data_IF_617761063164
#
_entry.id   IF_617761063164
#
_cell.length_a   1.000
_cell.length_b   1.000
_cell.length_c   1.000
_cell.angle_alpha   90.00
_cell.angle_beta   90.00
_cell.angle_gamma   90.00
#
_symmetry.space_group_name_H-M   'P 1'
#
loop_
_entity.id
_entity.type
_entity.pdbx_description
1 polymer ?
#
# COMPACT_ATOMS: atom_id res chain seq x y z
N UNK A 1 1.03 11.63 -11.28
CA UNK A 1 -0.29 12.65 -10.93
C UNK A 1 -0.72 13.77 -12.23
N UNK A 2 0.36 14.40 -12.50
CA UNK A 2 0.42 15.44 -13.62
C UNK A 2 0.05 14.77 -14.74
N UNK A 3 0.13 13.64 -15.17
CA UNK A 3 -0.05 12.99 -16.75
C UNK A 3 -1.52 12.43 -16.58
N UNK A 4 -2.45 12.21 -15.37
CA UNK A 4 -3.61 11.95 -15.73
C UNK A 4 -4.24 13.43 -15.78
N UNK A 5 -3.98 14.04 -14.74
CA UNK A 5 -4.38 15.42 -14.87
C UNK A 5 -4.45 16.21 -16.60
N UNK A 6 -3.43 15.71 -17.43
CA UNK A 6 -3.37 16.33 -18.51
C UNK A 6 -4.29 15.29 -20.03
N UNK A 7 -4.60 14.39 -19.55
CA UNK A 7 -5.37 13.49 -20.04
C UNK A 7 -7.25 13.95 -19.67
N UNK A 8 -6.92 14.10 -18.34
CA UNK A 8 -8.55 14.44 -18.47
C UNK A 8 -8.86 16.05 -18.99
N UNK A 9 -8.18 16.89 -18.93
CA UNK A 9 -8.13 17.93 -19.31
C UNK A 9 -8.45 18.14 -21.10
N UNK A 10 -7.21 17.32 -21.68
CA UNK A 10 -7.54 16.77 -22.97
C UNK A 10 -8.69 16.03 -23.65
N UNK A 11 -9.80 15.44 -22.87
CA UNK A 11 -10.43 14.49 -22.92
C UNK A 11 -11.81 15.39 -22.79
N UNK A 12 -11.75 16.22 -21.92
CA UNK A 12 -12.96 17.14 -21.54
C UNK A 12 -12.69 18.31 -22.78
N UNK A 13 -11.57 18.65 -23.23
CA UNK A 13 -11.47 19.55 -24.26
C UNK A 13 -12.13 18.76 -25.55
N UNK A 14 -11.86 17.61 -26.10
CA UNK A 14 -12.22 17.18 -27.16
C UNK A 14 -13.86 16.27 -26.90
N UNK A 15 -14.27 16.39 -26.21
CA UNK A 15 -15.79 16.10 -25.79
C UNK A 15 -16.65 17.68 -25.99
N UNK A 16 -15.98 18.81 -25.62
CA UNK A 16 -16.57 20.28 -26.21
C UNK A 16 -16.71 20.40 -27.11
N UNK A 17 -15.64 19.86 -28.14
CA UNK A 17 -15.20 20.24 -29.68
C UNK A 17 -16.30 19.38 -30.02
N UNK A 18 -16.70 18.35 -30.15
CA UNK A 18 -17.24 17.20 -30.81
C UNK A 18 -18.99 17.63 -29.87
N UNK A 19 -18.91 18.04 -29.07
CA UNK A 19 -20.92 18.46 -28.32
C UNK A 19 -20.88 19.66 -29.02
N UNK A 20 -19.78 20.77 -29.45
CA UNK A 20 -20.16 21.90 -30.44
C UNK A 20 -20.69 21.40 -32.01
N UNK A 21 -19.40 20.68 -32.48
CA UNK A 21 -20.06 20.01 -33.89
C UNK A 21 -21.07 19.38 -34.28
N UNK A 22 -21.78 18.51 -33.21
CA UNK A 22 -23.09 18.19 -33.02
C UNK A 22 -24.27 18.44 -33.07
N UNK A 23 -23.88 20.07 -32.15
CA UNK A 23 -25.07 20.34 -32.19
C UNK A 23 -25.05 21.36 -33.59
N UNK A 24 -23.80 22.11 -34.16
CA UNK A 24 -24.27 22.26 -35.30
C UNK A 24 -24.72 21.91 -36.48
N UNK A 25 -24.25 20.64 -36.22
CA UNK A 25 -25.15 19.65 -37.56
C UNK A 25 -26.48 19.75 -37.05
N UNK A 26 -27.13 18.91 -36.04
CA UNK A 26 -28.57 19.00 -35.81
C UNK A 26 -29.38 19.98 -35.82
N UNK A 27 -28.53 21.48 -35.64
CA UNK A 27 -30.04 22.25 -35.55
C UNK A 27 -29.80 22.82 -37.02
N UNK A 28 -29.19 22.58 -38.19
CA UNK A 28 -29.54 22.62 -39.47
C UNK A 28 -28.85 24.04 -40.17
N UNK A 29 -28.52 24.09 -41.51
CA UNK A 29 -28.08 25.34 -42.06
C UNK A 29 -29.35 26.34 -43.15
N UNK A 30 -30.48 26.52 -42.01
CA UNK A 30 -30.95 27.57 -41.74
C UNK A 30 -30.02 29.14 -41.51
N UNK A 31 -29.96 30.14 -42.58
CA UNK A 31 -29.31 31.22 -43.04
C UNK A 31 -29.38 32.09 -41.42
N UNK A 32 -30.44 32.01 -41.09
CA UNK A 32 -30.59 32.88 -39.93
C UNK A 32 -29.86 32.27 -38.15
N UNK A 33 -29.71 31.07 -38.83
CA UNK A 33 -29.97 29.57 -37.41
C UNK A 33 -28.24 29.91 -36.59
N UNK A 34 -27.13 30.09 -38.15
CA UNK A 34 -26.00 29.61 -37.75
C UNK A 34 -25.37 30.44 -36.80
N UNK A 35 -25.87 31.51 -36.14
CA UNK A 35 -25.10 32.35 -35.04
C UNK A 35 -25.79 31.92 -33.98
N UNK A 36 -27.15 31.46 -34.04
CA UNK A 36 -28.08 31.09 -32.94
C UNK A 36 -27.36 29.20 -32.30
N UNK A 37 -27.32 28.57 -33.66
CA UNK A 37 -26.30 27.27 -33.60
C UNK A 37 -25.50 27.04 -32.89
N UNK A 38 -24.84 28.05 -33.38
CA UNK A 38 -23.18 27.96 -32.90
C UNK A 38 -23.01 28.57 -31.10
N UNK A 39 -24.47 29.52 -30.67
CA UNK A 39 -24.30 29.61 -29.09
C UNK A 39 -24.78 28.62 -28.59
N UNK A 40 -25.80 27.90 -29.13
CA UNK A 40 -26.63 26.80 -28.01
C UNK A 40 -25.45 25.82 -27.96
N UNK A 41 -24.66 25.18 -29.28
CA UNK A 41 -23.11 24.39 -29.44
C UNK A 41 -22.15 24.63 -28.53
N UNK A 42 -22.26 26.06 -28.29
CA UNK A 42 -21.29 26.35 -27.31
C UNK A 42 -21.75 26.06 -25.78
N UNK A 43 -22.81 26.60 -25.32
CA UNK A 43 -23.23 26.71 -24.20
C UNK A 43 -23.33 25.16 -23.67
N UNK A 44 -24.03 24.08 -24.85
CA UNK A 44 -24.18 22.48 -24.79
C UNK A 44 -23.02 21.82 -24.36
N UNK A 45 -21.98 22.92 -25.11
CA UNK A 45 -20.19 22.22 -24.93
C UNK A 45 -19.49 22.42 -23.82
N UNK A 46 -19.77 23.52 -23.11
CA UNK A 46 -19.67 24.29 -21.57
C UNK A 46 -19.89 23.44 -20.89
N UNK A 47 -21.33 23.08 -21.29
CA UNK A 47 -21.84 22.45 -19.72
C UNK A 47 -21.35 20.45 -19.79
N UNK A 48 -21.67 20.35 -20.75
CA UNK A 48 -21.14 18.67 -20.87
C UNK A 48 -19.57 18.55 -20.37
N UNK A 49 -18.55 19.31 -20.61
CA UNK A 49 -16.92 19.74 -20.29
C UNK A 49 -16.87 19.62 -18.90
N UNK A 50 -18.17 20.85 -18.66
CA UNK A 50 -17.90 21.27 -17.17
C UNK A 50 -18.03 19.67 -15.92
N UNK A 51 -19.54 18.94 -16.43
CA UNK A 51 -19.72 18.09 -15.88
C UNK A 51 -18.77 16.90 -15.98
N UNK A 52 -18.28 16.71 -17.01
CA UNK A 52 -17.32 15.90 -16.89
C UNK A 52 -15.86 15.74 -16.39
N UNK A 53 -15.49 17.22 -16.49
CA UNK A 53 -14.01 17.87 -15.38
C UNK A 53 -14.42 17.81 -13.89
N UNK A 54 -15.66 17.98 -13.53
CA UNK A 54 -16.06 17.60 -12.41
C UNK A 54 -15.94 15.82 -11.50
N UNK A 55 -16.31 15.46 -12.37
CA UNK A 55 -16.37 13.52 -12.55
C UNK A 55 -15.30 13.43 -12.44
N UNK A 56 -13.89 13.81 -13.15
CA UNK A 56 -12.84 13.71 -13.33
C UNK A 56 -12.26 14.00 -12.11
N UNK A 57 -12.01 15.35 -11.17
CA UNK A 57 -11.53 15.87 -10.10
C UNK A 57 -11.78 14.88 -9.09
N UNK A 58 -13.86 14.53 -8.85
CA UNK A 58 -13.86 13.96 -8.26
C UNK A 58 -13.74 12.29 -7.79
N UNK A 59 -13.40 11.50 -9.36
CA UNK A 59 -13.18 10.28 -8.75
C UNK A 59 -11.56 10.38 -8.64
N UNK A 60 -10.20 11.70 -8.90
CA UNK A 60 -8.68 12.06 -8.63
C UNK A 60 -8.71 11.55 -7.03
N UNK A 61 -9.85 12.78 -6.30
CA UNK A 61 -9.85 12.94 -5.07
C UNK A 61 -9.82 11.77 -4.68
N UNK A 62 -11.11 10.82 -4.99
CA UNK A 62 -11.73 9.63 -3.99
C UNK A 62 -10.33 8.38 -3.94
N UNK A 63 -9.21 8.64 -5.21
CA UNK A 63 -8.23 8.03 -5.08
C UNK A 63 -6.86 8.34 -4.25
N UNK A 64 -6.83 9.41 -3.83
CA UNK A 64 -5.95 10.52 -3.06
C UNK A 64 -6.12 10.00 -1.85
N UNK A 65 -7.88 9.91 -1.54
CA UNK A 65 -7.97 10.04 -0.08
C UNK A 65 -8.02 8.22 -0.01
N UNK A 66 -8.32 7.11 -0.47
CA UNK A 66 -8.21 6.11 -0.46
C UNK A 66 -6.60 5.83 -0.30
N UNK A 67 -5.84 6.00 -1.17
CA UNK A 67 -4.50 6.18 -0.50
C UNK A 67 -3.90 6.80 0.56
N UNK A 68 -4.28 7.90 0.77
CA UNK A 68 -3.74 8.40 2.40
C UNK A 68 -4.50 7.11 3.60
N UNK A 69 -5.90 7.37 3.38
CA UNK A 69 -6.14 6.17 4.68
C UNK A 69 -5.52 4.40 4.28
N UNK A 70 -5.56 4.42 3.18
CA UNK A 70 -4.68 3.21 3.21
C UNK A 70 -3.51 3.46 3.74
N UNK A 71 -1.95 4.14 3.67
CA UNK A 71 -1.21 4.70 3.93
C UNK A 71 -1.55 4.61 5.60
N UNK A 72 -2.21 5.51 6.05
CA UNK A 72 -2.45 6.00 7.60
C UNK A 72 -2.95 4.53 8.14
N UNK A 73 -3.36 3.74 7.72
CA UNK A 73 -4.19 2.22 8.39
C UNK A 73 -2.57 1.37 8.21
N UNK A 74 -1.89 1.38 7.32
CA UNK A 74 -0.73 0.89 7.38
C UNK A 74 0.74 1.61 8.10
N UNK A 75 0.47 2.56 8.85
CA UNK A 75 1.45 3.45 10.04
C UNK A 75 0.73 2.63 10.83
N UNK A 76 -0.80 2.74 11.16
CA UNK A 76 -1.31 2.16 12.45
C UNK A 76 -0.48 0.81 12.86
N UNK A 77 -0.87 -0.43 11.93
CA UNK A 77 -0.41 -1.10 11.42
C UNK A 77 1.10 -1.65 12.59
N UNK A 78 2.05 -0.86 11.74
CA UNK A 78 3.63 -1.07 12.28
C UNK A 78 3.71 0.01 13.85
N UNK A 79 2.63 0.86 14.20
CA UNK A 79 2.55 1.55 15.19
C UNK A 79 2.24 0.31 16.65
N UNK A 80 1.21 -0.25 16.07
CA UNK A 80 0.77 -1.36 17.18
C UNK A 80 1.88 -2.80 17.43
N UNK A 81 2.34 -2.88 15.94
CA UNK A 81 3.20 -3.52 16.44
C UNK A 81 4.32 -3.78 17.20
N UNK A 82 4.91 -2.09 16.70
CA UNK A 82 5.99 -1.76 17.92
C UNK A 82 5.93 -1.77 19.38
N UNK A 83 4.66 -0.93 19.82
CA UNK A 83 3.95 -1.07 21.22
C UNK A 83 3.97 -2.76 21.54
N UNK A 84 3.51 -3.82 20.79
CA UNK A 84 3.35 -5.45 21.06
C UNK A 84 4.52 -5.87 21.46
N UNK A 85 5.78 -5.18 20.69
CA UNK A 85 7.21 -5.60 20.73
C UNK A 85 7.68 -4.70 21.25
N UNK A 86 7.45 -3.84 21.93
CA UNK A 86 8.34 -2.78 23.33
C UNK A 86 9.14 -3.13 24.39
N UNK A 87 8.62 -4.24 24.49
CA UNK A 87 9.04 -5.10 25.57
C UNK A 87 10.32 -5.74 25.31
N UNK A 88 10.66 -6.48 23.96
CA UNK A 88 11.92 -7.03 23.74
C UNK A 88 12.70 -5.92 23.55
N UNK A 89 12.60 -4.94 23.36
CA UNK A 89 13.66 -3.54 23.64
C UNK A 89 14.69 -3.50 25.16
N UNK A 90 13.62 -3.94 26.19
CA UNK A 90 13.89 -3.81 27.54
C UNK A 90 14.16 -5.23 28.23
N UNK A 91 14.03 -6.05 27.75
CA UNK A 91 14.61 -7.48 27.35
C UNK A 91 16.23 -7.65 27.13
N UNK A 92 16.32 -6.93 26.04
CA UNK A 92 17.72 -6.56 25.10
C UNK A 92 18.46 -5.77 25.78
N UNK A 93 18.11 -4.78 27.03
CA UNK A 93 19.01 -3.56 27.58
C UNK A 93 19.21 -2.30 26.24
N UNK A 94 18.21 -2.47 25.72
CA UNK A 94 18.60 -1.50 24.88
C UNK A 94 19.28 -1.67 23.21
N UNK A 95 19.95 -3.33 23.33
CA UNK A 95 20.54 -3.66 22.29
C UNK A 95 19.62 -4.41 20.85
N UNK A 96 18.75 -4.28 20.96
CA UNK A 96 17.15 -4.44 20.02
C UNK A 96 16.74 -3.34 19.93
N UNK A 97 16.60 -2.56 18.88
CA UNK A 97 15.34 -1.14 19.30
C UNK A 97 14.62 -1.68 18.00
N UNK A 98 13.15 -1.61 18.55
CA UNK A 98 12.01 -1.93 18.22
C UNK A 98 11.59 -0.85 16.58
N UNK A 99 11.97 0.14 16.95
CA UNK A 99 11.91 1.66 15.67
C UNK A 99 12.50 1.33 14.89
N UNK A 100 13.78 0.45 14.98
CA UNK A 100 15.02 0.13 13.87
C UNK A 100 14.47 -0.67 13.27
N UNK A 101 14.00 -2.04 13.90
CA UNK A 101 14.04 -3.45 13.38
C UNK A 101 12.68 -3.47 13.41
N UNK A 102 11.55 -2.87 13.34
CA UNK A 102 10.20 -3.30 12.73
C UNK A 102 10.04 -1.93 11.99
N UNK A 103 9.97 -1.93 10.69
CA UNK A 103 10.07 -1.22 9.69
C UNK A 103 9.26 -1.78 8.49
N UNK A 104 8.56 -0.66 7.52
CA UNK A 104 7.71 -1.15 6.11
C UNK A 104 8.97 -0.70 4.98
N UNK A 105 9.22 -1.41 4.47
CA UNK A 105 9.61 -1.32 3.06
C UNK A 105 9.16 -1.63 1.85
N UNK A 106 9.09 -0.78 0.60
CA UNK A 106 8.21 -1.15 -0.24
C UNK A 106 6.84 -1.79 0.10
N UNK A 107 6.12 -1.52 0.78
CA UNK A 107 4.94 -2.02 1.02
C UNK A 107 4.54 -3.16 1.96
N UNK A 108 6.10 -3.72 2.01
CA UNK A 108 6.00 -5.14 3.16
C UNK A 108 6.35 -4.56 3.88
N UNK A 109 5.90 -5.35 5.28
CA UNK A 109 6.46 -4.94 6.96
C UNK A 109 7.66 -6.03 6.79
N UNK A 110 8.50 -5.51 7.14
CA UNK A 110 9.51 -6.29 7.55
C UNK A 110 9.87 -6.35 9.43
N UNK A 111 10.35 -7.57 9.52
CA UNK A 111 10.30 -7.69 10.78
C UNK A 111 11.95 -8.51 11.18
N UNK A 112 12.73 -7.66 11.73
CA UNK A 112 14.32 -7.71 11.39
C UNK A 112 14.62 -8.71 12.94
N UNK A 113 14.63 -9.97 12.70
CA UNK A 113 15.19 -10.39 14.31
C UNK A 113 16.94 -10.80 14.84
N UNK A 114 17.54 -9.88 14.12
CA UNK A 114 18.93 -10.13 14.38
C UNK A 114 19.01 -9.52 15.63
N UNK A 115 19.93 -10.03 16.56
CA UNK A 115 20.12 -9.70 17.44
C UNK A 115 18.98 -10.71 18.58
N UNK A 116 18.39 -10.97 18.71
CA UNK A 116 17.73 -11.99 19.57
C UNK A 116 18.35 -13.02 19.68
N UNK A 117 17.91 -13.39 20.81
CA UNK A 117 18.28 -14.84 21.33
C UNK A 117 16.81 -15.70 20.68
N UNK A 118 16.92 -17.03 20.39
CA UNK A 118 16.01 -18.35 19.73
C UNK A 118 14.50 -17.94 20.85
N UNK A 119 14.67 -18.34 22.09
CA UNK A 119 13.43 -17.59 22.67
C UNK A 119 12.55 -16.71 22.49
N UNK A 120 13.28 -15.69 22.51
CA UNK A 120 13.26 -14.14 22.41
C UNK A 120 12.33 -14.02 20.80
N UNK A 121 13.17 -14.48 19.56
CA UNK A 121 13.21 -14.32 18.04
C UNK A 121 11.70 -15.61 18.06
N UNK A 122 11.31 -16.75 19.07
CA UNK A 122 10.07 -17.65 18.78
C UNK A 122 8.95 -17.02 19.78
N UNK A 123 9.32 -15.93 20.25
CA UNK A 123 7.75 -15.36 21.53
C UNK A 123 7.54 -14.44 20.69
N UNK A 124 8.44 -13.59 19.71
CA UNK A 124 7.95 -12.60 18.87
C UNK A 124 7.46 -12.98 17.22
N UNK A 125 7.72 -14.29 16.95
CA UNK A 125 7.04 -14.76 15.97
C UNK A 125 5.68 -14.80 16.12
N UNK A 126 5.38 -15.80 17.52
CA UNK A 126 4.18 -15.71 18.01
C UNK A 126 3.09 -15.06 18.42
N UNK A 127 3.56 -13.86 18.65
CA UNK A 127 2.82 -12.45 19.10
C UNK A 127 2.55 -11.46 17.26
N UNK A 128 3.73 -11.60 16.60
CA UNK A 128 3.50 -11.78 15.29
C UNK A 128 2.30 -12.66 14.30
N UNK A 129 2.32 -13.84 14.75
CA UNK A 129 1.01 -14.73 14.25
C UNK A 129 -0.10 -14.04 14.78
N UNK A 130 -0.01 -13.91 16.15
CA UNK A 130 -1.45 -13.21 17.18
C UNK A 130 -2.26 -11.83 16.22
N UNK A 131 -1.07 -10.98 15.83
CA UNK A 131 -1.75 -9.82 14.89
C UNK A 131 -2.15 -9.93 13.49
N UNK A 132 -1.86 -11.06 12.87
CA UNK A 132 -1.56 -11.42 11.22
C UNK A 132 -3.27 -11.22 10.47
N UNK A 133 -3.95 -10.96 10.90
CA UNK A 133 -5.33 -10.63 10.65
C UNK A 133 -5.35 -9.67 9.90
N UNK A 134 -4.12 -8.60 9.83
CA UNK A 134 -4.30 -7.37 9.08
C UNK A 134 -3.30 -7.04 8.66
N UNK A 135 -2.29 -8.30 8.51
CA UNK A 135 -1.50 -8.60 7.98
C UNK A 135 -1.44 -9.34 6.56
N UNK A 136 -0.96 -8.36 4.88
CA UNK A 136 -1.05 -9.38 4.07
C UNK A 136 0.17 -10.10 3.81
N UNK A 137 1.58 -9.51 3.78
CA UNK A 137 3.35 -10.04 3.25
C UNK A 137 4.03 -9.69 5.13
N UNK A 138 4.63 -10.45 5.53
CA UNK A 138 5.64 -9.97 6.39
C UNK A 138 6.73 -10.82 5.63
N UNK A 139 8.22 -9.92 5.83
CA UNK A 139 9.09 -10.58 5.64
C UNK A 139 10.22 -10.48 7.14
N UNK A 140 10.40 -11.89 7.31
CA UNK A 140 11.05 -11.87 8.40
C UNK A 140 12.84 -11.97 8.18
N UNK A 141 13.63 -11.31 8.81
CA UNK A 141 15.07 -11.43 8.91
C UNK A 141 15.79 -11.95 9.78
N UNK A 142 16.44 -12.81 9.74
CA UNK A 142 16.82 -13.86 11.01
C UNK A 142 18.31 -13.70 10.80
N UNK A 143 18.94 -12.93 9.60
CA UNK A 143 20.44 -12.96 9.92
C UNK A 143 20.80 -14.42 9.11
N UNK A 144 22.11 -14.42 8.71
CA UNK A 144 22.77 -15.75 7.62
C UNK A 144 22.72 -16.69 8.62
N UNK A 145 22.96 -16.66 10.26
CA UNK A 145 23.49 -17.89 10.80
C UNK A 145 24.64 -17.81 10.59
N UNK A 146 25.54 -17.32 10.91
CA UNK A 146 27.06 -17.22 10.94
C UNK A 146 27.07 -18.36 12.02
N UNK A 147 27.74 -19.69 11.66
CA UNK A 147 27.67 -20.75 12.32
C UNK A 147 29.54 -19.80 13.54
N UNK A 148 29.45 -19.17 14.02
CA UNK A 148 30.32 -18.53 14.85
C UNK A 148 30.77 -19.23 16.10
N UNK A 149 30.01 -20.09 16.64
CA UNK A 149 30.53 -21.27 17.00
C UNK A 149 30.30 -22.85 17.83
N UNK A 150 30.88 -23.51 17.05
CA UNK A 150 30.39 -24.98 16.68
C UNK A 150 30.38 -25.77 18.23
N UNK A 151 30.10 -24.89 19.30
CA UNK A 151 29.47 -25.35 20.70
C UNK A 151 28.46 -24.71 21.53
N UNK A 152 27.67 -24.00 20.64
CA UNK A 152 26.41 -23.68 21.25
C UNK A 152 25.66 -24.82 21.13
N UNK A 153 24.63 -25.30 22.24
CA UNK A 153 24.03 -26.26 22.32
C UNK A 153 22.22 -25.17 21.68
N UNK A 154 22.18 -23.80 21.13
CA UNK A 154 21.68 -22.55 20.83
C UNK A 154 20.71 -23.49 19.22
N UNK A 155 20.17 -24.02 18.95
CA UNK A 155 19.46 -24.16 17.29
C UNK A 155 19.24 -22.82 16.76
N UNK A 156 20.17 -21.69 17.10
CA UNK A 156 19.59 -20.73 16.41
C UNK A 156 18.49 -19.83 16.20
N UNK A 157 18.55 -18.70 16.02
CA UNK A 157 17.27 -18.34 15.46
C UNK A 157 16.42 -18.39 14.51
N UNK A 158 16.93 -18.98 13.15
CA UNK A 158 16.29 -19.36 12.09
C UNK A 158 15.39 -20.95 12.20
N UNK A 159 15.47 -21.56 12.86
CA UNK A 159 15.30 -22.97 12.92
C UNK A 159 14.01 -22.64 13.98
N UNK A 160 14.25 -22.12 15.16
CA UNK A 160 13.46 -21.00 16.27
C UNK A 160 11.86 -20.72 15.72
N UNK A 161 12.49 -19.62 14.82
CA UNK A 161 10.97 -19.08 14.12
C UNK A 161 10.80 -19.93 12.93
N UNK A 162 11.22 -20.49 12.10
CA UNK A 162 10.93 -21.09 11.01
C UNK A 162 10.14 -22.32 11.66
N UNK A 163 10.00 -22.98 13.08
CA UNK A 163 9.11 -23.84 13.62
C UNK A 163 7.97 -23.34 14.26
N UNK A 164 7.94 -22.19 14.78
CA UNK A 164 7.06 -21.41 14.91
C UNK A 164 6.24 -21.16 13.95
N UNK A 165 6.33 -20.47 12.56
CA UNK A 165 6.00 -20.12 11.56
C UNK A 165 5.17 -21.32 10.83
N UNK A 166 5.76 -22.48 10.93
CA UNK A 166 5.04 -23.50 10.59
C UNK A 166 3.89 -23.71 11.07
N UNK A 167 4.05 -24.10 11.95
CA UNK A 167 2.84 -24.35 13.34
C UNK A 167 1.94 -23.18 13.18
N UNK A 168 2.59 -22.27 12.77
CA UNK A 168 0.98 -20.58 13.16
C UNK A 168 0.24 -20.69 11.52
N UNK A 169 1.58 -21.02 10.33
CA UNK A 169 0.69 -21.03 8.98
C UNK A 169 -0.33 -21.44 8.56
N UNK A 170 -0.59 -22.75 9.17
CA UNK A 170 -1.36 -23.82 8.88
C UNK A 170 -2.54 -23.39 9.33
N UNK A 171 -2.57 -22.80 10.32
CA UNK A 171 -3.79 -22.28 11.02
C UNK A 171 -4.77 -21.21 10.28
N UNK A 172 -3.68 -20.27 9.33
CA UNK A 172 -3.79 -19.30 9.06
C UNK A 172 -3.82 -19.09 7.65
N UNK A 173 -3.72 -20.24 6.87
CA UNK A 173 -3.37 -20.38 5.42
C UNK A 173 -2.16 -19.83 4.60
N UNK A 174 -1.25 -19.58 5.46
CA UNK A 174 -0.10 -18.59 4.62
C UNK A 174 1.37 -19.69 4.33
N UNK A 175 1.50 -18.88 3.08
CA UNK A 175 2.60 -19.54 2.48
C UNK A 175 3.63 -19.01 3.38
N UNK A 176 4.71 -20.15 4.25
CA UNK A 176 6.66 -19.83 4.43
C UNK A 176 7.00 -19.97 3.28
N UNK A 177 7.72 -18.84 2.73
CA UNK A 177 8.69 -18.67 1.81
C UNK A 177 10.15 -18.51 2.33
N UNK A 178 11.34 -19.38 1.84
CA UNK A 178 12.55 -19.49 2.63
C UNK A 178 13.07 -18.68 1.37
N UNK A 179 14.39 -18.31 2.05
CA UNK A 179 15.71 -17.16 1.57
C UNK A 179 16.11 -17.41 1.98
N UNK A 180 17.76 -17.50 1.59
CA UNK A 180 19.03 -16.65 2.49
C UNK A 180 18.90 -15.21 3.20
N UNK A 181 18.80 -15.38 4.47
CA UNK A 181 18.79 -14.53 5.05
C UNK A 181 17.66 -14.16 5.92
N UNK A 182 16.80 -14.57 5.16
CA UNK A 182 15.18 -13.85 5.46
C UNK A 182 13.70 -15.31 5.25
N UNK A 183 12.83 -14.97 5.92
CA UNK A 183 11.78 -16.03 5.67
C UNK A 183 10.50 -15.07 4.99
#
# INVERSE_FOLDING_TARGET
MRDAFAISVVIGMMVTVMGSMMAFFATGMAEDGVISSLRTGFVLGLGIGAVVLMFALARVRNHAEKGQAREKARAAEVAALRSEMSHLSDETDGAWIVEERIRRERGVLTFDMHGLDAPMAAGATEKLLGIRESLQRVRIVTGRGEILHEKSADPGIRPAVLQRLRIGAESVNWQVLEKAGSI
#
